data_IF_607510311337
#
_entry.id   IF_607510311337
#
_cell.length_a   1.000
_cell.length_b   1.000
_cell.length_c   1.000
_cell.angle_alpha   90.00
_cell.angle_beta   90.00
_cell.angle_gamma   90.00
#
_symmetry.space_group_name_H-M   'P 1'
#
loop_
_entity.id
_entity.type
_entity.pdbx_description
1 polymer ?
#
# COMPACT_ATOMS: atom_id res chain seq x y z
N UNK A 1 21.69 -9.34 15.05
CA UNK A 1 21.38 -9.70 13.80
C UNK A 1 22.73 -10.23 13.49
N UNK A 2 22.28 -11.99 13.07
CA UNK A 2 23.51 -12.37 12.00
C UNK A 2 23.77 -11.47 10.79
N UNK A 3 25.34 -10.96 11.34
CA UNK A 3 26.19 -10.12 10.48
C UNK A 3 26.85 -10.79 9.68
N UNK A 4 27.20 -12.08 9.91
CA UNK A 4 27.99 -12.92 8.96
C UNK A 4 27.35 -14.37 8.55
N UNK A 5 27.26 -14.29 7.22
CA UNK A 5 26.59 -15.97 7.66
C UNK A 5 27.38 -17.38 8.02
N UNK A 6 26.59 -17.84 8.62
CA UNK A 6 27.37 -19.03 8.67
C UNK A 6 26.71 -20.42 8.68
N UNK A 7 27.38 -21.57 8.26
CA UNK A 7 27.25 -22.77 7.87
C UNK A 7 26.83 -22.78 6.50
N UNK A 8 25.74 -23.15 6.28
CA UNK A 8 24.63 -23.43 4.73
C UNK A 8 23.83 -21.77 4.52
N UNK A 9 24.32 -20.71 5.25
CA UNK A 9 23.19 -19.48 5.12
C UNK A 9 23.70 -18.67 3.97
N UNK A 10 22.94 -17.91 3.48
CA UNK A 10 23.35 -17.19 1.68
C UNK A 10 24.03 -15.68 2.50
N UNK A 11 24.70 -15.25 1.40
CA UNK A 11 25.67 -14.50 1.88
C UNK A 11 24.63 -13.06 1.99
N UNK A 12 23.60 -13.11 1.71
CA UNK A 12 22.86 -11.87 2.10
C UNK A 12 21.76 -12.34 3.04
N UNK A 13 21.73 -12.95 3.81
CA UNK A 13 21.11 -13.35 5.19
C UNK A 13 20.82 -12.88 5.90
N UNK A 14 21.53 -11.30 6.21
CA UNK A 14 21.43 -10.12 7.32
C UNK A 14 20.12 -9.31 6.29
N UNK A 15 20.28 -9.21 5.34
CA UNK A 15 18.98 -8.66 4.39
C UNK A 15 17.73 -9.08 4.29
N UNK A 16 17.93 -10.54 3.99
CA UNK A 16 16.45 -11.93 3.97
C UNK A 16 15.80 -11.34 5.31
N UNK A 17 17.11 -11.63 6.76
CA UNK A 17 16.45 -11.61 7.62
C UNK A 17 15.46 -9.78 8.27
N UNK A 18 16.02 -8.87 8.08
CA UNK A 18 15.50 -7.45 7.78
C UNK A 18 14.50 -7.24 6.81
N UNK A 19 14.60 -7.69 5.96
CA UNK A 19 13.33 -7.31 5.14
C UNK A 19 12.05 -8.41 5.84
N UNK A 20 12.10 -9.54 6.07
CA UNK A 20 11.18 -10.55 6.96
C UNK A 20 10.88 -9.65 7.91
N UNK A 21 11.68 -9.11 8.93
CA UNK A 21 11.29 -8.32 10.21
C UNK A 21 10.29 -7.31 9.55
N UNK A 22 10.40 -6.33 8.72
CA UNK A 22 10.30 -5.19 8.01
C UNK A 22 8.50 -5.63 7.38
N UNK A 23 8.50 -6.88 7.00
CA UNK A 23 6.85 -6.74 6.58
C UNK A 23 5.83 -7.04 8.33
N UNK A 24 6.38 -7.09 9.16
CA UNK A 24 5.93 -7.19 10.54
C UNK A 24 5.61 -5.99 11.22
N UNK A 25 7.17 -5.19 11.29
CA UNK A 25 7.33 -4.19 12.60
C UNK A 25 6.64 -2.98 11.67
N UNK A 26 6.51 -2.25 10.13
CA UNK A 26 6.29 -1.63 9.58
C UNK A 26 4.92 -1.18 10.07
N UNK A 27 3.65 -2.44 10.16
CA UNK A 27 2.54 -2.05 10.14
C UNK A 27 2.48 -1.10 11.50
N UNK A 28 1.61 -0.43 11.44
CA UNK A 28 0.89 0.66 12.73
C UNK A 28 0.53 -0.13 13.78
N UNK A 29 -0.27 -1.33 13.49
CA UNK A 29 -0.94 -2.23 14.51
C UNK A 29 -0.30 -3.40 14.96
N UNK A 30 1.10 -3.07 15.49
CA UNK A 30 2.13 -3.67 15.56
C UNK A 30 2.70 -3.04 17.20
N UNK A 31 2.45 -3.95 18.09
CA UNK A 31 3.47 -3.08 19.38
C UNK A 31 5.04 -4.33 18.92
N UNK A 32 6.20 -3.67 19.43
CA UNK A 32 7.59 -4.10 19.45
C UNK A 32 8.13 -3.88 20.19
N UNK A 33 8.73 -5.71 20.55
CA UNK A 33 9.36 -5.62 21.59
C UNK A 33 11.11 -5.78 21.24
N UNK A 34 11.95 -4.28 21.44
CA UNK A 34 12.81 -4.47 21.38
C UNK A 34 13.90 -5.27 22.12
N UNK A 35 14.36 -6.32 22.48
CA UNK A 35 14.99 -7.20 23.65
C UNK A 35 16.70 -6.99 23.22
N UNK A 36 17.64 -6.10 24.61
CA UNK A 36 18.94 -5.76 24.05
C UNK A 36 19.30 -6.92 25.18
N UNK A 37 20.55 -7.55 25.35
CA UNK A 37 21.46 -7.87 26.42
C UNK A 37 21.66 -6.85 27.13
N UNK A 38 21.85 -7.06 28.51
CA UNK A 38 22.75 -6.13 29.53
C UNK A 38 23.94 -5.56 29.34
N UNK A 39 24.94 -6.78 28.62
CA UNK A 39 26.18 -7.22 28.89
C UNK A 39 26.84 -5.99 27.19
N UNK A 40 25.91 -5.96 26.42
CA UNK A 40 26.19 -5.35 25.59
C UNK A 40 25.83 -3.44 25.30
N UNK A 41 26.67 -2.89 24.75
CA UNK A 41 26.09 -0.95 24.55
C UNK A 41 24.34 -1.14 24.06
N UNK A 42 23.85 -0.63 24.32
CA UNK A 42 22.54 -0.42 24.13
C UNK A 42 22.56 0.38 22.86
N UNK A 43 23.65 1.26 22.67
CA UNK A 43 24.21 1.94 21.46
C UNK A 43 23.90 1.20 20.23
N UNK A 44 24.55 -0.01 20.18
CA UNK A 44 24.61 -0.90 18.88
C UNK A 44 23.68 -1.93 18.98
N UNK A 45 22.53 -2.07 19.69
CA UNK A 45 21.49 -2.54 19.91
C UNK A 45 20.45 -2.58 18.39
N UNK A 46 20.50 -3.16 16.92
CA UNK A 46 19.68 -3.84 16.39
C UNK A 46 18.53 -3.64 16.73
N UNK A 47 18.33 -4.11 17.63
CA UNK A 47 16.62 -4.36 17.60
C UNK A 47 16.07 -2.83 17.72
N UNK A 48 16.73 -2.01 19.18
CA UNK A 48 16.29 -0.60 18.62
C UNK A 48 16.59 0.29 17.70
N UNK A 49 17.72 0.21 16.53
CA UNK A 49 17.81 0.70 15.31
C UNK A 49 16.94 0.33 14.84
N UNK A 50 16.08 -1.33 14.58
CA UNK A 50 15.11 -1.06 13.52
C UNK A 50 13.97 -0.69 14.30
N UNK A 51 13.54 -0.63 15.63
CA UNK A 51 12.67 -0.35 15.77
C UNK A 51 12.31 1.21 15.81
N UNK A 52 13.63 2.35 15.89
CA UNK A 52 13.54 3.58 15.43
C UNK A 52 13.76 4.09 13.78
N UNK A 53 13.46 3.10 13.20
CA UNK A 53 13.50 3.52 11.70
C UNK A 53 11.69 3.32 11.45
N UNK A 54 10.49 2.37 11.88
CA UNK A 54 9.47 2.06 11.78
C UNK A 54 8.51 2.99 13.10
N UNK A 55 9.27 3.29 13.92
CA UNK A 55 8.23 4.24 15.33
C UNK A 55 9.35 5.12 16.30
N UNK A 56 9.81 6.23 15.33
CA UNK A 56 10.76 7.07 15.60
C UNK A 56 10.12 7.30 17.35
N UNK A 57 8.90 7.73 17.04
CA UNK A 57 8.31 8.49 18.69
C UNK A 57 8.45 7.64 19.67
N UNK A 58 9.03 6.35 19.65
CA UNK A 58 8.43 5.01 20.45
C UNK A 58 7.31 4.62 21.14
N UNK A 59 5.97 5.40 20.19
CA UNK A 59 4.68 5.42 20.41
C UNK A 59 4.19 3.47 20.75
N UNK A 60 4.74 2.62 20.14
CA UNK A 60 4.76 1.18 19.83
C UNK A 60 5.90 0.07 20.10
N UNK A 61 6.70 0.89 21.10
CA UNK A 61 7.92 -0.04 20.62
C UNK A 61 8.41 -0.25 22.66
N UNK A 62 8.28 -1.40 22.95
CA UNK A 62 8.72 -1.40 24.42
C UNK A 62 10.25 -2.09 24.80
N UNK A 63 10.99 -1.39 25.20
CA UNK A 63 12.43 -1.76 25.38
C UNK A 63 12.26 -3.21 26.49
N UNK A 64 13.53 -4.50 26.39
CA UNK A 64 13.29 -5.24 27.38
C UNK A 64 14.51 -5.69 27.45
N UNK A 65 15.50 -4.89 28.53
CA UNK A 65 16.83 -5.59 28.93
C UNK A 65 16.75 -7.15 29.61
N UNK A 66 17.45 -7.79 28.90
CA UNK A 66 17.80 -9.48 29.50
C UNK A 66 19.69 -9.29 29.90
N UNK A 67 19.45 -10.27 30.53
CA UNK A 67 20.99 -11.01 31.05
C UNK A 67 21.60 -9.93 31.76
N UNK A 68 20.76 -9.29 32.87
CA UNK A 68 21.63 -8.04 33.81
C UNK A 68 21.94 -8.89 34.67
N UNK A 69 21.86 -10.02 34.81
CA UNK A 69 22.92 -10.86 36.12
C UNK A 69 24.20 -11.26 35.57
N UNK A 70 24.75 -11.27 34.14
CA UNK A 70 25.91 -11.23 33.67
C UNK A 70 26.85 -10.01 33.22
N UNK A 71 26.03 -9.20 33.40
CA UNK A 71 27.02 -7.74 33.75
C UNK A 71 28.28 -7.76 34.45
N UNK A 72 29.42 -6.97 33.94
CA UNK A 72 30.46 -7.16 34.08
C UNK A 72 30.62 -6.32 35.86
N UNK A 73 31.24 -6.43 36.68
CA UNK A 73 31.44 -6.43 38.30
C UNK A 73 31.92 -4.90 38.02
N UNK A 74 30.84 -4.15 39.08
CA UNK A 74 31.06 -2.71 38.96
C UNK A 74 30.68 -1.86 37.38
N UNK A 75 29.69 -2.77 36.68
CA UNK A 75 29.16 -1.68 36.00
C UNK A 75 27.08 -2.24 35.74
N UNK A 76 26.44 -1.01 36.23
CA UNK A 76 24.84 -1.29 35.57
C UNK A 76 24.32 -0.97 34.49
N UNK A 77 23.03 -1.03 34.42
CA UNK A 77 22.11 -0.77 33.51
C UNK A 77 21.33 0.30 34.41
N UNK A 78 21.58 1.09 35.11
CA UNK A 78 21.01 2.24 35.78
C UNK A 78 20.10 3.07 35.01
N UNK A 79 20.59 3.59 34.15
CA UNK A 79 20.76 4.78 32.99
C UNK A 79 19.60 4.37 32.33
N UNK A 80 19.70 2.84 31.82
CA UNK A 80 18.95 2.35 30.89
C UNK A 80 17.11 1.98 31.56
N UNK A 81 17.73 1.64 32.43
CA UNK A 81 16.15 1.21 32.87
C UNK A 81 15.57 2.34 33.56
N UNK A 82 16.20 3.46 33.90
CA UNK A 82 15.55 4.68 34.45
C UNK A 82 14.89 5.57 33.26
N UNK A 83 15.63 4.72 32.01
CA UNK A 83 15.12 5.52 30.67
C UNK A 83 15.77 6.95 30.41
N UNK A 84 16.88 6.84 30.74
CA UNK A 84 17.87 8.54 30.50
C UNK A 84 18.86 8.17 29.26
N UNK A 85 19.19 7.18 28.87
CA UNK A 85 20.31 6.96 27.95
C UNK A 85 19.47 7.09 26.61
N UNK A 86 18.28 6.21 26.45
CA UNK A 86 17.67 6.06 25.04
C UNK A 86 16.12 6.30 25.40
N UNK A 87 15.62 7.46 24.80
CA UNK A 87 14.21 7.39 25.85
C UNK A 87 12.96 7.24 24.73
N UNK A 88 11.90 5.85 25.28
CA UNK A 88 10.86 5.26 24.97
C UNK A 88 10.17 5.85 25.68
N UNK A 89 8.61 5.80 24.65
CA UNK A 89 7.48 5.80 25.67
C UNK A 89 7.41 5.18 26.67
N UNK A 90 7.40 4.22 25.99
CA UNK A 90 7.08 2.71 26.88
C UNK A 90 7.87 2.33 27.65
N UNK A 91 8.95 3.25 28.17
CA UNK A 91 10.20 2.52 29.17
C UNK A 91 11.19 1.63 28.74
N UNK A 92 11.96 1.32 29.52
CA UNK A 92 12.47 -0.25 29.57
C UNK A 92 11.68 -1.57 30.67
N UNK A 93 12.05 -2.71 30.36
CA UNK A 93 11.84 -3.44 31.72
C UNK A 93 13.30 -4.73 31.36
N UNK A 94 13.72 -4.70 32.74
CA UNK A 94 14.82 -5.52 33.46
C UNK A 94 14.37 -7.14 33.08
N UNK A 95 14.41 -7.88 32.70
CA UNK A 95 14.53 -9.18 33.01
C UNK A 95 15.49 -9.95 33.44
N UNK A 96 15.42 -11.25 34.32
CA UNK A 96 16.90 -12.30 34.52
C UNK A 96 15.93 -13.73 34.27
N UNK A 97 16.52 -14.48 32.67
CA UNK A 97 16.16 -15.70 32.90
C UNK A 97 17.36 -16.75 33.07
N UNK A 98 16.69 -17.65 33.10
CA UNK A 98 17.33 -18.96 33.06
C UNK A 98 18.93 -18.89 32.24
N UNK A 99 19.75 -19.21 32.83
CA UNK A 99 20.91 -19.58 32.37
C UNK A 99 21.10 -20.87 31.75
N UNK A 100 22.21 -21.14 30.83
CA UNK A 100 22.41 -22.20 30.03
C UNK A 100 22.22 -23.68 31.19
N UNK A 101 22.94 -23.29 31.96
CA UNK A 101 22.99 -24.50 33.38
C UNK A 101 22.13 -25.14 34.18
N UNK A 102 21.08 -23.32 34.33
CA UNK A 102 19.91 -23.56 34.61
C UNK A 102 19.03 -24.49 33.93
N UNK A 103 18.81 -24.52 32.15
CA UNK A 103 18.45 -25.17 31.30
C UNK A 103 18.56 -26.57 31.36
N UNK A 104 19.79 -26.96 31.24
CA UNK A 104 20.65 -28.34 31.38
C UNK A 104 20.05 -28.60 32.92
N UNK A 105 19.95 -27.99 33.71
CA UNK A 105 19.76 -28.53 35.43
C UNK A 105 18.01 -28.63 35.58
N UNK A 106 16.91 -27.73 34.51
CA UNK A 106 15.66 -27.81 34.21
C UNK A 106 14.82 -27.46 35.52
N UNK A 107 15.87 -26.54 35.87
CA UNK A 107 15.48 -25.28 36.91
C UNK A 107 13.79 -24.82 36.35
N UNK A 108 12.77 -24.89 37.58
CA UNK A 108 11.33 -25.14 37.77
C UNK A 108 11.15 -23.17 37.46
N UNK A 109 9.84 -23.12 36.62
CA UNK A 109 9.79 -21.44 36.44
C UNK A 109 9.42 -20.81 38.00
N UNK A 110 8.78 -21.30 38.77
CA UNK A 110 9.03 -20.47 40.23
C UNK A 110 10.09 -20.56 40.90
N UNK A 111 11.40 -21.38 40.60
CA UNK A 111 12.09 -21.05 41.60
C UNK A 111 13.27 -20.14 40.32
N UNK A 112 12.55 -19.73 39.27
CA UNK A 112 13.52 -18.97 38.42
C UNK A 112 12.94 -17.30 38.60
N UNK A 113 11.50 -17.64 38.69
CA UNK A 113 10.94 -16.05 39.14
C UNK A 113 10.99 -15.72 40.57
N UNK A 114 11.42 -16.50 41.64
CA UNK A 114 11.72 -16.26 43.01
C UNK A 114 13.29 -15.57 42.59
N UNK A 115 14.02 -16.48 41.70
CA UNK A 115 15.84 -15.61 42.04
C UNK A 115 15.33 -14.10 41.38
N UNK A 116 14.79 -13.96 40.44
CA UNK A 116 14.38 -13.01 39.63
C UNK A 116 14.32 -12.09 40.62
N UNK A 117 13.11 -12.23 41.20
CA UNK A 117 12.45 -11.27 42.39
C UNK A 117 13.86 -10.99 43.42
N UNK A 118 14.36 -12.16 43.99
CA UNK A 118 15.71 -11.99 45.02
C UNK A 118 16.58 -11.16 44.21
N UNK A 119 17.05 -11.14 42.87
CA UNK A 119 18.14 -10.10 42.18
C UNK A 119 17.76 -8.71 42.31
N UNK A 120 16.67 -8.68 41.68
CA UNK A 120 16.29 -7.00 41.69
C UNK A 120 15.80 -6.39 43.44
N UNK A 121 15.28 -6.96 44.26
CA UNK A 121 15.74 -6.29 45.49
C UNK A 121 17.03 -6.99 46.08
N UNK A 122 17.70 -7.64 45.80
CA UNK A 122 19.28 -7.38 47.08
C UNK A 122 20.49 -6.76 45.95
N UNK A 123 20.07 -6.75 44.67
CA UNK A 123 20.69 -4.86 44.04
C UNK A 123 20.97 -4.04 44.57
N UNK A 124 21.80 -3.34 44.80
CA UNK A 124 22.24 -2.23 45.29
C UNK A 124 21.25 -1.03 44.43
N UNK A 125 21.94 -0.62 42.97
CA UNK A 125 21.17 -0.33 42.17
C UNK A 125 20.07 -0.10 41.45
N UNK A 126 19.81 -1.59 41.59
CA UNK A 126 18.43 -1.89 40.78
C UNK A 126 17.32 -1.86 42.12
N UNK A 127 17.05 -1.86 43.24
CA UNK A 127 16.14 -2.27 44.45
C UNK A 127 15.26 -1.18 44.77
N UNK A 128 15.36 -0.03 43.77
CA UNK A 128 14.62 1.04 44.06
C UNK A 128 13.31 0.90 42.39
N UNK A 129 13.48 -0.11 41.43
CA UNK A 129 13.11 -0.40 40.66
C UNK A 129 12.52 -1.44 40.54
N UNK A 130 12.97 -2.23 41.63
CA UNK A 130 11.90 -3.71 41.75
C UNK A 130 10.83 -4.09 41.41
N UNK A 131 9.82 -2.85 41.67
CA UNK A 131 8.53 -2.91 41.58
C UNK A 131 8.05 -2.76 39.92
N UNK A 132 8.83 -2.61 38.88
CA UNK A 132 8.87 -2.41 37.60
C UNK A 132 9.44 -3.00 36.73
N UNK A 133 10.20 -4.06 37.10
CA UNK A 133 11.50 -4.61 36.84
C UNK A 133 10.70 -6.26 36.93
N UNK A 134 11.13 -7.28 36.24
CA UNK A 134 11.20 -8.98 36.03
C UNK A 134 9.72 -8.88 35.25
N UNK A 135 9.73 -10.63 35.12
CA UNK A 135 8.99 -11.02 34.29
C UNK A 135 7.67 -10.93 34.82
N UNK A 136 7.20 -10.47 35.53
CA UNK A 136 5.54 -10.32 36.33
C UNK A 136 5.40 -9.26 35.56
N UNK A 137 5.83 -8.21 35.88
CA UNK A 137 6.07 -7.13 35.49
C UNK A 137 5.90 -7.10 33.99
N UNK A 138 7.08 -7.34 33.23
CA UNK A 138 6.66 -7.41 31.53
C UNK A 138 5.51 -7.91 31.39
N UNK A 139 5.23 -9.01 32.10
CA UNK A 139 3.76 -9.88 31.58
C UNK A 139 2.39 -8.54 31.62
N UNK A 140 2.36 -8.22 32.90
CA UNK A 140 1.71 -6.88 33.31
C UNK A 140 1.26 -5.83 32.23
N UNK A 141 2.43 -5.46 32.23
CA UNK A 141 2.54 -4.33 30.98
C UNK A 141 2.35 -4.75 29.67
N UNK A 142 2.57 -5.93 29.02
CA UNK A 142 1.96 -6.20 28.20
C UNK A 142 0.71 -6.41 27.46
N UNK A 143 0.40 -7.11 28.70
CA UNK A 143 -1.31 -7.59 28.62
C UNK A 143 -2.15 -5.74 28.72
N UNK A 144 -1.36 -5.06 29.36
CA UNK A 144 -1.98 -3.68 29.37
C UNK A 144 -2.50 -3.19 28.18
N UNK A 145 -0.58 -2.99 27.55
CA UNK A 145 -0.56 -2.56 25.97
C UNK A 145 -1.46 -3.22 25.27
N UNK A 146 -1.66 -4.19 25.41
CA UNK A 146 -2.25 -5.17 24.03
C UNK A 146 -3.86 -4.90 24.18
N UNK A 147 -4.02 -4.82 25.73
CA UNK A 147 -5.73 -4.09 25.66
C UNK A 147 -5.96 -2.89 25.03
N UNK A 148 -5.16 -2.10 25.40
CA UNK A 148 -5.10 -0.74 24.87
C UNK A 148 -4.83 -0.59 23.24
N UNK A 149 -4.05 -1.41 22.75
CA UNK A 149 -4.03 -0.75 21.31
C UNK A 149 -5.47 -1.76 20.32
N UNK A 150 -5.55 -2.90 21.07
CA UNK A 150 -6.78 -3.54 20.41
C UNK A 150 -7.87 -2.63 20.08
N UNK A 151 -8.31 -2.01 21.63
CA UNK A 151 -9.08 -0.82 21.80
C UNK A 151 -9.10 0.36 20.84
N UNK A 152 -8.09 1.02 20.85
CA UNK A 152 -7.46 2.13 20.11
C UNK A 152 -7.92 1.69 18.47
N UNK A 153 -7.04 0.30 17.73
CA UNK A 153 -7.40 0.11 16.63
C UNK A 153 -8.64 -0.25 15.97
N UNK A 154 -9.18 -1.40 16.92
CA UNK A 154 -10.77 -1.73 16.30
C UNK A 154 -11.71 -0.57 15.87
N UNK A 155 -11.94 0.63 16.25
CA UNK A 155 -13.20 1.58 15.04
C UNK A 155 -12.29 1.70 13.85
N UNK A 156 -11.08 1.82 13.84
CA UNK A 156 -10.43 2.13 12.21
C UNK A 156 -10.46 0.86 11.66
N UNK A 157 -10.21 -0.67 12.12
CA UNK A 157 -10.34 -1.67 11.81
C UNK A 157 -12.31 -1.98 11.47
N UNK A 158 -12.82 -1.42 12.04
CA UNK A 158 -14.50 -1.63 11.66
C UNK A 158 -14.76 -0.43 10.45
N UNK A 159 -14.25 0.37 10.72
CA UNK A 159 -14.92 1.47 9.45
C UNK A 159 -14.20 1.11 8.41
N UNK A 160 -12.76 0.39 8.38
CA UNK A 160 -12.32 -0.36 6.54
C UNK A 160 -13.46 -1.54 6.55
N UNK A 161 -13.22 -1.87 8.10
CA UNK A 161 -14.62 -3.12 6.87
C UNK A 161 -15.96 -2.76 6.85
N UNK A 162 -16.73 -1.79 6.96
CA UNK A 162 -17.72 -1.50 6.67
C UNK A 162 -17.36 -1.03 5.23
N UNK A 163 -16.60 -0.13 4.58
CA UNK A 163 -16.10 0.45 3.71
C UNK A 163 -16.15 -0.39 2.71
N UNK A 164 -15.50 -1.44 2.56
CA UNK A 164 -15.22 -2.77 2.16
C UNK A 164 -16.78 -3.68 2.14
N UNK A 165 -17.02 -3.23 3.10
CA UNK A 165 -18.28 -4.46 3.05
C UNK A 165 -19.45 -3.51 2.06
N UNK A 166 -19.62 -2.14 1.75
CA UNK A 166 -20.38 -1.61 1.23
C UNK A 166 -19.61 -1.72 -0.35
N UNK A 167 -19.18 -1.73 -0.56
CA UNK A 167 -17.83 -1.62 -2.09
C UNK A 167 -19.00 -3.05 -2.22
N UNK A 168 -18.53 -4.32 -1.56
CA UNK A 168 -19.15 -5.28 -1.79
C UNK A 168 -20.58 -5.82 -2.22
N UNK A 169 -21.17 -5.15 -1.38
CA UNK A 169 -22.56 -5.05 -1.55
C UNK A 169 -23.25 -4.24 -2.65
N UNK A 170 -22.49 -3.45 -3.15
CA UNK A 170 -23.22 -2.64 -4.46
C UNK A 170 -22.92 -3.67 -5.71
N UNK A 171 -21.96 -4.41 -5.62
CA UNK A 171 -21.45 -5.73 -6.64
C UNK A 171 -22.37 -6.63 -6.27
N UNK A 172 -22.65 -7.28 -4.44
CA UNK A 172 -23.72 -8.51 -4.59
C UNK A 172 -24.69 -8.13 -4.86
N UNK A 173 -25.58 -6.99 -4.54
CA UNK A 173 -26.61 -6.22 -5.25
C UNK A 173 -26.70 -6.64 -6.66
N UNK A 174 -26.31 -6.90 -7.49
CA UNK A 174 -26.42 -7.50 -9.07
C UNK A 174 -26.15 -8.49 -8.74
N UNK A 175 -25.53 -9.49 -8.35
CA UNK A 175 -26.04 -10.89 -7.97
C UNK A 175 -27.56 -11.39 -7.09
N UNK A 176 -27.67 -10.78 -6.41
CA UNK A 176 -28.95 -10.95 -5.20
C UNK A 176 -29.75 -12.07 -5.95
N UNK A 177 -29.67 -11.72 -7.17
CA UNK A 177 -31.49 -12.89 -7.80
C UNK A 177 -30.55 -13.51 -8.90
N UNK A 178 -29.32 -14.28 -8.42
CA UNK A 178 -28.48 -14.84 -9.25
C UNK A 178 -29.11 -16.70 -9.07
N UNK A 179 -29.94 -16.94 -10.18
CA UNK A 179 -30.25 -18.17 -10.69
C UNK A 179 -29.77 -18.52 -12.23
N UNK A 180 -28.49 -19.66 -12.04
CA UNK A 180 -27.93 -19.81 -13.25
C UNK A 180 -28.71 -20.31 -14.29
N UNK A 181 -30.00 -21.16 -14.28
CA UNK A 181 -30.82 -21.76 -15.18
C UNK A 181 -31.62 -20.65 -15.78
N UNK A 182 -32.01 -19.29 -15.38
CA UNK A 182 -33.07 -18.28 -15.65
C UNK A 182 -32.91 -17.86 -16.97
N UNK A 183 -33.48 -18.08 -18.00
CA UNK A 183 -33.40 -17.65 -19.46
C UNK A 183 -33.23 -16.01 -19.57
N UNK A 184 -34.77 -15.81 -18.29
CA UNK A 184 -34.75 -13.88 -18.62
C UNK A 184 -33.11 -13.29 -18.13
N UNK A 185 -32.54 -13.69 -17.64
CA UNK A 185 -31.16 -13.03 -17.20
C UNK A 185 -30.57 -13.38 -18.53
N UNK A 186 -30.35 -13.85 -19.29
CA UNK A 186 -29.68 -13.89 -20.62
C UNK A 186 -30.11 -13.15 -21.23
N UNK A 187 -31.45 -13.03 -21.13
CA UNK A 187 -31.88 -11.94 -21.67
C UNK A 187 -31.88 -10.24 -21.62
N UNK A 188 -32.12 -10.19 -20.39
CA UNK A 188 -31.05 -9.02 -19.51
C UNK A 188 -29.92 -8.48 -19.76
N UNK A 189 -29.01 -9.27 -19.42
CA UNK A 189 -27.89 -9.21 -19.39
C UNK A 189 -27.31 -8.59 -21.28
N UNK A 190 -28.10 -9.71 -22.56
CA UNK A 190 -27.97 -8.97 -23.82
C UNK A 190 -28.36 -7.58 -23.79
N UNK A 191 -29.67 -7.19 -23.57
CA UNK A 191 -30.36 -6.39 -23.45
C UNK A 191 -29.36 -4.88 -23.07
N UNK A 192 -29.20 -5.00 -21.61
CA UNK A 192 -27.75 -4.06 -20.82
C UNK A 192 -26.75 -4.07 -22.01
N UNK A 193 -26.23 -5.17 -22.30
CA UNK A 193 -24.94 -5.14 -23.14
C UNK A 193 -25.07 -4.09 -24.41
N UNK A 194 -26.37 -4.11 -25.22
CA UNK A 194 -26.75 -3.89 -26.24
C UNK A 194 -26.88 -2.44 -26.05
N UNK A 195 -27.88 -2.11 -24.92
CA UNK A 195 -27.98 -0.52 -24.96
C UNK A 195 -27.21 0.33 -24.25
N UNK A 196 -25.75 -0.36 -23.80
CA UNK A 196 -24.86 0.32 -23.65
C UNK A 196 -24.00 0.26 -24.25
N UNK A 197 -23.96 -0.69 -25.39
CA UNK A 197 -23.47 -0.13 -26.65
C UNK A 197 -23.70 0.66 -27.24
N UNK A 198 -25.05 0.95 -27.55
CA UNK A 198 -25.74 1.60 -28.45
C UNK A 198 -25.69 3.36 -27.59
N UNK A 199 -25.16 3.68 -26.34
CA UNK A 199 -25.01 4.95 -25.84
C UNK A 199 -23.68 5.25 -25.60
N UNK A 200 -23.18 4.21 -25.79
CA UNK A 200 -21.40 4.57 -25.75
C UNK A 200 -20.73 4.46 -27.32
N UNK A 201 -21.40 4.11 -28.28
CA UNK A 201 -21.42 4.38 -29.87
C UNK A 201 -21.97 5.46 -30.04
N UNK A 202 -23.21 6.34 -29.55
CA UNK A 202 -23.60 7.98 -29.54
C UNK A 202 -22.75 8.82 -29.18
N UNK A 203 -21.97 8.88 -28.07
CA UNK A 203 -21.27 9.08 -27.18
C UNK A 203 -19.93 9.47 -27.83
N UNK A 204 -19.23 8.45 -29.01
CA UNK A 204 -18.37 8.37 -29.53
C UNK A 204 -18.40 8.94 -30.95
N UNK A 205 -19.89 9.28 -31.32
CA UNK A 205 -19.99 10.10 -32.60
C UNK A 205 -20.42 11.22 -32.06
N UNK A 206 -21.16 11.65 -31.35
CA UNK A 206 -21.76 13.02 -30.67
C UNK A 206 -20.50 13.63 -30.17
N UNK A 207 -19.54 12.70 -29.89
CA UNK A 207 -17.89 13.63 -28.93
C UNK A 207 -18.47 13.66 -27.17
N UNK A 208 -19.60 13.61 -26.95
CA UNK A 208 -20.12 13.62 -25.74
C UNK A 208 -19.97 12.83 -24.13
N UNK A 209 -18.56 11.54 -24.74
CA UNK A 209 -18.38 10.75 -23.85
C UNK A 209 -17.30 11.24 -23.02
N UNK A 210 -17.95 10.20 -21.39
CA UNK A 210 -17.20 10.68 -20.22
C UNK A 210 -15.75 10.44 -20.44
N UNK A 211 -15.29 10.10 -21.12
CA UNK A 211 -13.74 9.27 -21.15
C UNK A 211 -13.03 9.48 -22.58
N UNK A 212 -12.81 10.69 -22.79
CA UNK A 212 -12.67 11.54 -23.80
C UNK A 212 -10.63 11.37 -24.28
N UNK A 213 -10.56 10.52 -25.31
CA UNK A 213 -8.65 10.55 -25.52
C UNK A 213 -8.60 11.79 -25.21
N UNK A 214 -7.38 12.02 -25.11
CA UNK A 214 -6.74 13.51 -25.21
C UNK A 214 -5.64 13.43 -25.82
N UNK A 215 -5.45 12.57 -26.08
CA UNK A 215 -3.93 12.18 -26.76
C UNK A 215 -4.42 12.14 -28.31
N UNK A 216 -5.48 11.96 -28.83
CA UNK A 216 -5.55 11.75 -30.43
C UNK A 216 -7.24 11.98 -30.39
N UNK A 217 -7.27 12.76 -32.04
CA UNK A 217 -8.74 12.67 -32.42
C UNK A 217 -8.99 11.34 -32.44
N UNK A 218 -10.48 11.13 -32.26
CA UNK A 218 -10.72 10.03 -32.40
C UNK A 218 -12.36 10.41 -32.48
N UNK A 219 -13.33 9.28 -33.31
CA UNK A 219 -14.37 9.28 -33.29
C UNK A 219 -15.40 10.13 -33.91
N UNK A 220 -15.84 10.74 -33.70
CA UNK A 220 -17.09 11.72 -34.35
C UNK A 220 -16.17 13.29 -34.30
N UNK A 221 -15.10 13.90 -33.43
CA UNK A 221 -14.33 14.61 -33.82
C UNK A 221 -13.22 14.76 -34.79
N UNK A 222 -13.09 13.19 -35.12
CA UNK A 222 -11.89 13.09 -36.56
C UNK A 222 -12.42 13.02 -37.86
N UNK A 223 -14.37 12.59 -37.73
CA UNK A 223 -15.14 12.80 -38.59
C UNK A 223 -15.05 14.41 -38.76
N UNK A 224 -15.35 15.00 -38.09
CA UNK A 224 -16.16 16.18 -38.23
C UNK A 224 -14.64 17.23 -38.73
N UNK A 225 -13.65 16.58 -38.47
CA UNK A 225 -12.32 17.29 -38.96
C UNK A 225 -12.70 17.24 -40.37
N UNK A 226 -12.60 15.62 -40.97
CA UNK A 226 -11.93 15.38 -42.07
C UNK A 226 -13.46 16.23 -43.19
N UNK A 227 -14.24 16.36 -42.53
CA UNK A 227 -15.49 17.50 -43.71
C UNK A 227 -14.96 18.77 -43.48
N UNK A 228 -14.60 19.26 -42.44
CA UNK A 228 -14.69 20.61 -42.11
C UNK A 228 -12.95 20.91 -43.10
N UNK A 229 -11.97 20.45 -42.98
CA UNK A 229 -10.56 20.89 -43.07
C UNK A 229 -10.04 20.14 -44.56
N UNK A 230 -10.14 18.81 -44.51
CA UNK A 230 -10.08 18.18 -45.42
C UNK A 230 -11.18 18.45 -46.99
N UNK A 231 -12.58 17.97 -46.96
CA UNK A 231 -13.36 18.04 -48.02
C UNK A 231 -13.53 19.15 -48.76
N UNK A 232 -13.16 20.33 -47.86
CA UNK A 232 -12.92 21.95 -48.64
C UNK A 232 -12.01 21.79 -49.61
N UNK A 233 -10.83 21.02 -49.09
CA UNK A 233 -9.15 21.17 -49.51
C UNK A 233 -9.49 20.18 -51.07
N UNK A 234 -10.08 19.27 -51.10
CA UNK A 234 -10.45 18.50 -52.19
C UNK A 234 -11.18 18.84 -53.12
N UNK A 235 -12.81 19.63 -52.59
CA UNK A 235 -13.24 20.52 -53.85
C UNK A 235 -12.74 21.54 -54.23
N UNK A 236 -11.81 22.32 -53.56
CA UNK A 236 -10.24 23.31 -54.66
C UNK A 236 -9.49 22.37 -56.03
N UNK A 237 -9.20 21.64 -55.23
CA UNK A 237 -8.24 20.15 -56.00
C UNK A 237 -8.77 19.52 -56.97
N UNK A 238 -10.08 19.62 -56.96
CA UNK A 238 -11.22 19.33 -58.46
C UNK A 238 -10.92 20.74 -59.02
N UNK A 239 -9.88 20.35 -59.27
CA UNK A 239 -9.30 21.70 -60.66
C UNK A 239 -10.29 22.08 -62.08
N UNK A 240 -10.69 22.63 -62.05
CA UNK A 240 -11.32 22.99 -63.71
C UNK A 240 -10.58 23.29 -64.47
N UNK A 241 -11.16 22.75 -65.41
CA UNK A 241 -9.77 23.18 -66.67
C UNK A 241 -10.58 24.65 -67.13
N UNK A 242 -10.16 25.81 -67.40
CA UNK A 242 -10.96 26.91 -67.68
C UNK A 242 -10.58 27.25 -68.86
N UNK A 243 -9.63 26.21 -69.14
CA UNK A 243 -9.33 26.85 -70.84
C UNK A 243 -10.15 25.52 -71.41
N UNK A 244 -10.41 24.11 -71.20
CA UNK A 244 -10.93 23.39 -72.16
C UNK A 244 -12.67 23.67 -71.62
N UNK A 245 -12.71 24.15 -70.39
CA UNK A 245 -14.56 24.60 -70.17
C UNK A 245 -14.63 25.67 -71.59
N UNK A 246 -13.81 27.00 -71.41
CA UNK A 246 -14.47 27.60 -72.20
C UNK A 246 -14.03 27.50 -74.00
N UNK A 247 -13.34 26.05 -74.50
CA UNK A 247 -13.70 25.28 -75.42
C UNK A 247 -14.47 24.95 -75.89
N UNK A 248 -15.16 24.30 -74.55
CA UNK A 248 -16.48 23.16 -74.81
C UNK A 248 -17.76 24.44 -74.59
N UNK A 249 -17.33 25.44 -74.16
CA UNK A 249 -18.80 26.43 -73.94
C UNK A 249 -18.78 27.18 -75.62
N UNK A 250 -17.92 27.64 -75.88
CA UNK A 250 -17.73 27.72 -77.44
C UNK A 250 -18.22 27.13 -78.34
N UNK A 251 -18.08 26.05 -78.62
CA UNK A 251 -18.39 24.63 -79.63
C UNK A 251 -19.82 24.35 -78.84
N UNK A 252 -19.93 24.49 -78.07
CA UNK A 252 -21.41 24.24 -77.17
C UNK A 252 -22.80 25.69 -78.08
N UNK A 253 -21.89 26.77 -77.79
CA UNK A 253 -22.67 27.93 -78.53
C UNK A 253 -23.05 28.21 -80.06
N UNK A 254 -22.05 27.71 -80.52
CA UNK A 254 -21.52 27.69 -82.51
C UNK A 254 -22.69 26.48 -82.79
N UNK A 255 -22.75 25.38 -81.76
CA UNK A 255 -23.56 24.30 -81.92
C UNK A 255 -24.79 24.12 -82.27
N UNK A 256 -25.31 25.23 -81.05
CA UNK A 256 -26.52 25.54 -80.71
C UNK A 256 -27.45 26.05 -81.40
N UNK A 257 -26.50 27.40 -82.23
CA UNK A 257 -27.45 28.37 -82.88
C UNK A 257 -26.69 28.06 -84.52
N UNK A 258 -25.98 26.68 -85.06
CA UNK A 258 -26.20 26.27 -86.36
C UNK A 258 -26.25 26.96 -87.97
N UNK A 259 -27.30 26.52 -88.42
CA UNK A 259 -27.60 26.68 -89.87
C UNK A 259 -28.42 28.15 -89.61
N UNK A 260 -28.27 28.75 -88.59
CA UNK A 260 -29.39 30.57 -88.78
C UNK A 260 -28.22 31.62 -89.22
N UNK A 261 -26.80 31.71 -89.46
CA UNK A 261 -26.60 32.78 -90.23
C UNK A 261 -26.40 32.38 -91.89
N UNK A 262 -27.80 32.33 -92.13
CA UNK A 262 -27.70 33.09 -93.93
C UNK A 262 -27.48 34.63 -94.00
N UNK A 263 -26.50 34.57 -94.95
CA UNK A 263 -26.14 35.58 -95.70
C UNK A 263 -27.36 36.60 -96.29
N UNK A 264 -27.24 37.92 -95.85
CA UNK A 264 -27.58 38.79 -96.66
C UNK A 264 -27.05 40.39 -96.60
N UNK A 265 -25.84 40.87 -97.60
CA UNK A 265 -25.91 42.55 -97.23
C UNK A 265 -25.47 42.86 -96.43
#
# INVERSE_FOLDING_TARGET
MTKVPVGDQPADIEFQIRDMLMQFVTKENCLILAVSPANSDLANSDALKIAKEVDPQGQRTIGVITKLDLMDEGTDARDVLENKLLPLRRGYIGVVNRSQKDIDGKKDITAALAAERKFFLSHPSYRHLADRMGTPYLQKVLNQQLTNHIRDTLPGLRNKLQSQLLSIEKEVEEYKNFRPDDPARKTKALLQMVQQFAVDFEKRIEGSGDQIDTYELSGGARINRIFHERFPFELVKMEFDEKELRREISYAIKNIHGIRIISLE
#
